data_IF_138305773840
#
_entry.id   IF_138305773840
#
_cell.length_a   1.000
_cell.length_b   1.000
_cell.length_c   1.000
_cell.angle_alpha   90.00
_cell.angle_beta   90.00
_cell.angle_gamma   90.00
#
_symmetry.space_group_name_H-M   'P 1'
#
loop_
_entity.id
_entity.type
_entity.pdbx_description
1 polymer ?
#
# COMPACT_ATOMS: atom_id res chain seq x y z
N UNK A 1 2.12 -35.08 7.36
CA UNK A 1 2.72 -34.14 6.90
C UNK A 1 3.18 -32.58 8.02
N UNK A 2 3.47 -32.72 9.12
CA UNK A 2 3.56 -32.13 10.20
C UNK A 2 5.46 -31.78 10.44
N UNK A 3 5.90 -32.59 9.80
CA UNK A 3 7.38 -32.39 9.92
C UNK A 3 8.12 -31.76 9.24
N UNK A 4 7.58 -31.06 8.04
CA UNK A 4 7.89 -30.26 6.89
C UNK A 4 8.01 -28.38 7.71
N UNK A 5 7.51 -27.97 8.52
CA UNK A 5 7.35 -27.08 8.88
C UNK A 5 7.70 -26.61 10.09
N UNK A 6 8.29 -27.59 11.23
CA UNK A 6 8.76 -27.65 11.72
C UNK A 6 10.18 -27.47 11.78
N UNK A 7 10.63 -28.27 10.59
CA UNK A 7 11.95 -28.01 10.50
C UNK A 7 12.27 -26.63 9.13
N UNK A 8 11.70 -25.87 8.96
CA UNK A 8 11.57 -24.47 8.14
C UNK A 8 11.51 -23.38 9.23
N UNK A 9 10.75 -23.84 10.37
CA UNK A 9 10.55 -22.32 11.48
C UNK A 9 12.01 -22.92 12.27
N UNK A 10 12.56 -24.13 12.56
CA UNK A 10 13.72 -24.22 13.13
C UNK A 10 14.99 -23.54 12.63
N UNK A 11 15.08 -23.81 11.19
CA UNK A 11 15.65 -23.35 10.60
C UNK A 11 16.05 -21.52 10.43
N UNK A 12 14.68 -21.24 10.77
CA UNK A 12 14.73 -19.46 10.47
C UNK A 12 15.49 -19.51 12.15
N UNK A 13 14.83 -19.82 13.08
CA UNK A 13 15.62 -19.95 14.24
C UNK A 13 17.24 -19.87 14.24
N UNK A 14 17.77 -20.97 13.86
CA UNK A 14 18.57 -20.97 14.02
C UNK A 14 19.81 -19.86 13.06
N UNK A 15 18.87 -19.35 12.29
CA UNK A 15 19.67 -18.30 11.62
C UNK A 15 19.62 -16.97 12.04
N UNK A 16 18.95 -16.69 13.03
CA UNK A 16 18.76 -15.63 13.88
C UNK A 16 19.41 -15.26 14.83
N UNK A 17 20.00 -17.05 15.24
CA UNK A 17 21.37 -17.46 16.55
C UNK A 17 22.26 -16.61 15.99
N UNK A 18 22.47 -17.15 14.45
CA UNK A 18 24.32 -17.12 14.12
C UNK A 18 24.54 -15.59 13.67
N UNK A 19 23.89 -14.77 13.80
CA UNK A 19 24.31 -13.17 13.31
C UNK A 19 24.73 -12.55 14.97
N UNK A 20 25.92 -12.01 14.23
CA UNK A 20 26.70 -10.79 15.61
C UNK A 20 25.41 -10.08 16.34
N UNK A 21 25.52 -9.90 17.60
CA UNK A 21 24.66 -9.25 18.40
C UNK A 21 24.37 -8.19 17.80
N UNK A 22 25.58 -7.27 17.69
CA UNK A 22 25.21 -5.73 17.18
C UNK A 22 24.40 -6.30 16.13
N UNK A 23 23.80 -6.84 15.01
CA UNK A 23 23.20 -6.86 14.16
C UNK A 23 21.83 -7.22 14.47
N UNK A 24 21.71 -8.16 15.32
CA UNK A 24 20.84 -8.54 16.19
C UNK A 24 19.79 -6.99 16.59
N UNK A 25 20.32 -6.46 17.77
CA UNK A 25 20.46 -4.84 18.15
C UNK A 25 19.78 -4.33 17.12
N UNK A 26 20.30 -4.21 15.71
CA UNK A 26 20.15 -2.80 14.93
C UNK A 26 18.42 -3.60 14.07
N UNK A 27 18.56 -4.82 14.22
CA UNK A 27 17.18 -5.32 13.45
C UNK A 27 16.45 -4.79 14.61
N UNK A 28 16.28 -5.19 15.52
CA UNK A 28 15.21 -5.17 16.64
C UNK A 28 14.97 -3.75 17.01
N UNK A 29 15.71 -2.91 16.98
CA UNK A 29 15.32 -1.40 17.11
C UNK A 29 14.94 -0.94 15.66
N UNK A 30 15.19 -1.24 14.51
CA UNK A 30 14.11 -0.42 13.38
C UNK A 30 13.00 -1.75 13.53
N UNK A 31 12.96 -2.35 13.99
CA UNK A 31 11.42 -3.16 13.73
C UNK A 31 10.41 -2.31 14.59
N UNK A 32 11.23 -2.54 16.23
CA UNK A 32 10.29 -1.39 17.19
C UNK A 32 9.90 -0.13 16.78
N UNK A 33 11.12 0.49 15.68
CA UNK A 33 10.72 1.67 14.96
C UNK A 33 9.81 1.65 14.10
N UNK A 34 9.57 0.85 13.56
CA UNK A 34 8.51 -0.03 12.52
C UNK A 34 6.82 0.29 13.19
N UNK A 35 7.29 -0.27 14.36
CA UNK A 35 5.77 -0.93 15.25
C UNK A 35 5.51 0.75 15.62
N UNK A 36 6.01 1.23 16.26
CA UNK A 36 5.87 2.93 16.68
C UNK A 36 5.39 3.77 15.59
N UNK A 37 5.75 3.58 14.17
CA UNK A 37 5.23 4.42 13.13
C UNK A 37 3.87 3.67 12.79
N UNK A 38 3.72 2.20 12.20
CA UNK A 38 2.54 1.83 12.16
C UNK A 38 1.60 1.86 12.98
N UNK A 39 1.80 2.18 14.60
CA UNK A 39 1.01 2.97 15.50
C UNK A 39 0.20 4.20 15.38
N UNK A 40 1.77 5.07 14.69
CA UNK A 40 1.07 6.56 14.29
C UNK A 40 0.06 6.72 13.45
N UNK A 41 0.46 5.66 12.41
CA UNK A 41 -0.19 5.31 10.83
C UNK A 41 -1.58 5.39 11.42
N UNK A 42 -1.91 4.05 12.03
CA UNK A 42 -3.45 3.93 12.52
C UNK A 42 -4.35 5.26 13.31
N UNK A 43 -3.59 5.73 13.67
CA UNK A 43 -4.29 7.55 14.86
C UNK A 43 -3.93 8.48 13.85
N UNK A 44 -3.56 8.56 12.55
CA UNK A 44 -3.46 9.54 11.47
C UNK A 44 -2.20 10.64 11.93
N UNK A 45 -1.20 10.29 13.00
CA UNK A 45 -0.41 10.93 12.91
C UNK A 45 0.95 10.37 11.94
N UNK A 46 1.06 11.25 11.18
CA UNK A 46 1.62 10.52 9.32
C UNK A 46 2.96 11.52 9.63
N UNK A 47 3.03 13.21 9.88
CA UNK A 47 4.95 13.53 10.39
C UNK A 47 5.13 12.89 11.65
N UNK A 48 4.34 12.06 12.57
CA UNK A 48 5.38 11.36 13.47
C UNK A 48 5.23 9.98 13.30
N UNK A 49 4.98 9.05 12.25
CA UNK A 49 5.09 8.21 11.93
C UNK A 49 6.51 7.91 10.89
N UNK A 50 6.71 9.12 9.94
CA UNK A 50 7.75 9.67 9.50
C UNK A 50 8.93 9.76 10.26
N UNK A 51 8.78 10.54 11.36
CA UNK A 51 10.04 10.73 12.43
C UNK A 51 10.23 9.21 12.69
N UNK A 52 10.17 7.76 12.96
CA UNK A 52 10.20 7.21 13.23
C UNK A 52 10.84 6.06 12.14
N UNK A 53 9.83 6.55 11.11
CA UNK A 53 10.37 5.64 9.32
C UNK A 53 11.57 5.92 9.63
N UNK A 54 11.96 7.50 9.14
CA UNK A 54 13.34 7.78 9.20
C UNK A 54 14.59 7.32 9.67
N UNK A 55 14.07 7.14 11.29
CA UNK A 55 15.11 6.79 12.09
C UNK A 55 15.40 5.03 11.67
N UNK A 56 13.97 4.38 11.55
CA UNK A 56 14.19 3.01 10.99
C UNK A 56 14.84 2.95 9.63
N UNK A 57 14.89 3.62 8.80
CA UNK A 57 15.49 3.84 7.48
C UNK A 57 17.49 3.62 7.56
N UNK A 58 17.59 4.81 8.79
CA UNK A 58 18.81 4.85 9.08
C UNK A 58 19.77 3.41 9.51
N UNK A 59 19.13 2.57 10.51
CA UNK A 59 19.34 1.31 10.94
C UNK A 59 18.85 0.57 9.23
N UNK A 60 18.07 0.34 8.47
CA UNK A 60 17.52 -0.48 7.65
C UNK A 60 17.54 0.39 6.38
N UNK A 61 18.16 0.80 5.80
CA UNK A 61 18.24 2.10 4.16
C UNK A 61 17.57 1.42 3.91
N UNK A 62 17.47 0.22 3.10
CA UNK A 62 17.01 -0.48 2.14
C UNK A 62 15.44 -1.17 2.14
N UNK A 63 15.05 -1.29 3.52
CA UNK A 63 13.90 -2.44 3.70
C UNK A 63 12.99 -1.62 3.03
N UNK A 64 12.28 -2.50 2.30
CA UNK A 64 11.55 -2.42 1.20
C UNK A 64 9.99 -1.54 1.87
N UNK A 65 9.75 -2.53 2.93
CA UNK A 65 8.44 -2.49 4.20
C UNK A 65 8.87 -1.13 4.72
N UNK A 66 9.83 -0.74 5.00
CA UNK A 66 10.12 1.14 5.64
C UNK A 66 9.35 1.90 4.41
N UNK A 67 10.29 1.64 3.53
CA UNK A 67 10.52 2.32 2.08
C UNK A 67 8.68 3.24 1.84
N UNK A 68 8.19 1.73 2.08
CA UNK A 68 6.83 1.93 1.30
C UNK A 68 5.89 2.53 2.21
N UNK A 69 6.18 2.30 3.48
CA UNK A 69 5.18 3.11 4.70
C UNK A 69 5.96 4.51 4.55
N UNK A 70 7.07 4.83 4.57
CA UNK A 70 7.32 6.43 4.46
C UNK A 70 6.51 6.73 2.98
N UNK A 71 6.50 6.40 2.14
CA UNK A 71 6.31 7.22 0.60
C UNK A 71 4.66 7.22 0.75
N UNK A 72 3.43 6.08 1.79
CA UNK A 72 2.60 6.33 2.24
C UNK A 72 2.22 7.49 3.12
N UNK A 73 3.09 8.18 4.50
CA UNK A 73 2.95 8.69 4.79
C UNK A 73 3.39 10.34 4.06
N UNK A 74 4.26 10.30 3.45
CA UNK A 74 4.34 11.79 2.62
C UNK A 74 3.22 11.92 1.81
N UNK A 75 3.26 11.13 0.97
CA UNK A 75 1.44 10.93 0.31
C UNK A 75 0.65 11.61 0.70
N UNK A 76 0.30 11.14 2.22
CA UNK A 76 -0.77 11.94 2.68
C UNK A 76 -0.46 13.61 3.52
N UNK A 77 0.43 13.94 3.60
CA UNK A 77 1.31 14.71 3.47
C UNK A 77 0.89 15.66 2.34
N UNK A 78 0.74 15.28 1.10
CA UNK A 78 0.61 15.74 0.03
C UNK A 78 1.61 15.72 -1.20
N UNK A 79 2.96 15.30 -0.80
CA UNK A 79 4.11 15.13 -1.77
C UNK A 79 3.70 13.51 -2.40
N UNK A 80 3.16 14.24 -3.15
CA UNK A 80 2.87 12.44 -4.14
C UNK A 80 3.71 11.96 -5.26
N UNK A 81 4.35 12.84 -5.36
CA UNK A 81 5.64 12.94 -6.19
C UNK A 81 6.75 12.05 -5.81
N UNK A 82 7.29 12.43 -4.33
CA UNK A 82 8.41 11.98 -3.68
C UNK A 82 7.81 10.46 -2.88
N UNK A 83 6.35 10.19 -2.79
CA UNK A 83 5.48 9.44 -2.84
C UNK A 83 6.11 8.48 -3.70
N UNK A 84 5.40 8.50 -4.85
CA UNK A 84 5.96 7.59 -5.91
C UNK A 84 7.12 7.00 -5.54
N UNK A 85 8.28 8.14 -5.76
CA UNK A 85 9.51 7.39 -6.02
C UNK A 85 9.59 6.09 -4.83
N UNK A 86 9.45 6.35 -3.56
CA UNK A 86 9.48 5.39 -2.66
C UNK A 86 8.59 4.35 -2.57
N UNK A 87 7.71 4.05 -3.13
CA UNK A 87 6.66 3.62 -3.13
C UNK A 87 6.93 2.23 -4.45
N UNK A 88 7.66 3.00 -5.12
CA UNK A 88 8.23 2.29 -6.24
C UNK A 88 9.80 1.76 -6.44
N UNK A 89 10.43 2.84 -5.55
CA UNK A 89 11.56 1.92 -5.16
C UNK A 89 11.00 0.75 -4.03
N UNK A 90 10.31 0.62 -3.28
CA UNK A 90 10.07 -0.47 -2.69
C UNK A 90 9.44 -1.81 -2.83
N UNK A 91 8.02 -1.34 -3.96
CA UNK A 91 7.85 -2.36 -5.10
C UNK A 91 8.72 -2.76 -6.18
N UNK A 92 10.12 -2.03 -6.63
CA UNK A 92 11.52 -2.90 -7.08
C UNK A 92 12.01 -3.94 -6.00
N UNK A 93 12.13 -3.31 -5.15
CA UNK A 93 13.35 -4.28 -3.67
C UNK A 93 12.04 -5.38 -3.65
N UNK A 94 10.77 -5.48 -3.77
CA UNK A 94 10.10 -6.49 -3.33
C UNK A 94 8.82 -6.64 -3.62
N UNK A 95 8.71 -7.24 -5.11
CA UNK A 95 7.50 -7.13 -5.92
C UNK A 95 6.26 -8.10 -5.65
N UNK A 96 6.57 -9.01 -4.98
CA UNK A 96 5.50 -10.07 -4.77
C UNK A 96 5.47 -9.82 -3.17
N UNK A 97 5.50 -8.48 -2.35
CA UNK A 97 4.74 -7.90 -1.17
C UNK A 97 3.28 -7.20 -1.25
N UNK A 98 2.13 -7.93 -0.78
CA UNK A 98 1.10 -7.66 -1.03
C UNK A 98 0.90 -6.71 -0.69
N UNK A 99 1.31 -6.07 0.51
CA UNK A 99 1.26 -4.56 1.48
C UNK A 99 1.77 -3.44 0.44
N UNK A 100 2.76 -3.89 0.07
CA UNK A 100 3.72 -2.77 -0.80
C UNK A 100 3.15 -2.54 -2.09
N UNK A 101 2.79 -3.29 -2.89
CA UNK A 101 2.01 -3.18 -4.25
C UNK A 101 0.53 -2.19 -3.47
N UNK A 102 0.01 -2.93 -2.60
CA UNK A 102 -0.93 -2.04 -1.57
C UNK A 102 -0.86 -0.12 -1.31
N UNK A 103 0.35 0.05 -1.10
CA UNK A 103 0.55 1.35 -0.95
C UNK A 103 1.23 2.17 -1.79
N UNK A 104 1.70 1.37 -3.08
CA UNK A 104 1.52 1.86 -4.37
C UNK A 104 0.57 2.30 -4.89
N UNK A 105 -0.25 1.46 -4.90
CA UNK A 105 -1.57 1.24 -5.72
C UNK A 105 -2.34 2.69 -5.01
N UNK A 106 -2.16 3.06 -3.61
CA UNK A 106 -2.87 3.90 -3.12
C UNK A 106 -2.48 5.44 -3.59
N UNK A 107 -0.45 5.44 -3.70
CA UNK A 107 -0.32 6.57 -4.15
C UNK A 107 -0.84 6.76 -5.68
N UNK A 108 -0.66 6.29 -6.47
CA UNK A 108 -1.04 5.97 -7.89
C UNK A 108 -2.68 6.34 -7.70
N UNK A 109 -3.36 5.64 -6.60
CA UNK A 109 -5.07 6.25 -6.98
C UNK A 109 -5.41 8.02 -6.74
N UNK A 110 -3.87 8.40 -5.94
CA UNK A 110 -4.15 10.00 -5.16
C UNK A 110 -3.38 10.71 -6.35
N UNK A 111 -2.60 10.06 -7.32
CA UNK A 111 -1.93 10.57 -8.14
C UNK A 111 -3.10 10.76 -9.59
N UNK A 112 -4.44 10.07 -9.66
CA UNK A 112 -5.13 9.96 -10.17
C UNK A 112 -4.75 8.65 -11.51
N UNK A 113 -3.98 8.03 -11.14
CA UNK A 113 -3.99 6.87 -12.06
C UNK A 113 -4.37 5.58 -11.76
N UNK A 114 -5.80 5.88 -11.94
CA UNK A 114 -6.79 4.57 -11.40
C UNK A 114 -6.57 3.35 -12.00
N UNK A 115 -5.94 3.24 -13.34
CA UNK A 115 -6.17 2.23 -14.16
C UNK A 115 -4.99 1.25 -13.59
N UNK A 116 -3.84 1.77 -13.65
CA UNK A 116 -2.42 1.30 -12.64
C UNK A 116 -2.94 0.91 -11.40
N UNK A 117 -3.37 1.76 -10.62
CA UNK A 117 -3.72 1.62 -9.09
C UNK A 117 -4.41 0.40 -9.02
N UNK A 118 -5.33 -0.03 -9.90
CA UNK A 118 -6.28 -1.44 -9.88
C UNK A 118 -5.49 -2.42 -10.20
N UNK A 119 -4.84 -2.35 -11.17
CA UNK A 119 -3.62 -3.57 -11.74
C UNK A 119 -2.57 -4.02 -10.56
N UNK A 120 -2.53 -2.41 -9.54
CA UNK A 120 -1.14 -2.89 -8.48
C UNK A 120 -2.16 -3.68 -7.08
N UNK A 121 -3.56 -3.15 -6.71
CA UNK A 121 -4.61 -3.88 -5.89
C UNK A 121 -5.24 -5.16 -6.73
N UNK A 122 -5.08 -5.62 -7.75
CA UNK A 122 -5.15 -6.58 -8.50
C UNK A 122 -4.37 -7.90 -8.49
N UNK A 123 -3.26 -7.20 -8.56
CA UNK A 123 -1.82 -8.01 -8.09
C UNK A 123 -1.51 -8.66 -6.17
N UNK A 124 -2.01 -7.55 -5.80
CA UNK A 124 -1.49 -7.65 -4.57
C UNK A 124 -2.54 -8.71 -3.76
N UNK A 125 -3.80 -8.93 -4.27
CA UNK A 125 -4.97 -9.50 -3.98
C UNK A 125 -5.25 -11.22 -4.59
N UNK A 126 -4.19 -11.27 -5.87
CA UNK A 126 -3.92 -12.52 -6.40
C UNK A 126 -2.77 -12.84 -5.55
N UNK A 127 -2.15 -12.46 -5.24
CA UNK A 127 -0.52 -12.79 -3.98
C UNK A 127 -0.98 -13.10 -2.38
N UNK A 128 -2.71 -12.45 -1.78
CA UNK A 128 -2.55 -12.83 -0.78
C UNK A 128 -4.57 -12.69 -0.84
N UNK A 129 -4.96 -13.58 -1.18
CA UNK A 129 -6.80 -13.56 -1.42
C UNK A 129 -7.50 -13.31 0.55
N UNK A 130 -6.54 -13.67 1.53
CA UNK A 130 -7.84 -14.01 2.68
C UNK A 130 -7.11 -12.27 3.45
N UNK A 131 -8.35 -11.74 3.69
CA UNK A 131 -8.71 -10.16 4.17
C UNK A 131 -7.97 -9.06 3.72
N UNK A 132 -7.44 -9.12 2.68
CA UNK A 132 -6.64 -8.35 2.49
C UNK A 132 -6.99 -6.99 2.31
N UNK A 133 -6.12 -6.28 2.11
CA UNK A 133 -6.45 -4.69 2.03
C UNK A 133 -6.39 -4.43 0.97
N UNK A 134 -5.99 -5.14 -0.57
CA UNK A 134 -6.39 -4.86 -1.69
C UNK A 134 -7.78 -5.12 -2.26
N UNK A 135 -8.40 -5.77 -1.35
CA UNK A 135 -9.91 -6.34 -1.22
C UNK A 135 -10.81 -4.92 -1.26
N UNK A 136 -10.44 -4.59 -0.08
CA UNK A 136 -10.92 -3.24 0.21
C UNK A 136 -10.74 -2.30 -0.56
N UNK A 137 -9.50 -1.94 -1.02
CA UNK A 137 -9.21 -0.80 -2.36
C UNK A 137 -10.45 -1.07 -3.04
N UNK A 138 -9.98 -2.48 -3.67
CA UNK A 138 -11.22 -2.98 -4.97
C UNK A 138 -12.41 -2.59 -4.78
N UNK A 139 -12.79 -2.76 -3.74
CA UNK A 139 -14.28 -2.63 -3.49
C UNK A 139 -14.67 -1.75 -3.94
N UNK A 140 -13.43 -0.31 -2.99
CA UNK A 140 -13.54 0.82 -2.89
C UNK A 140 -14.11 1.51 -4.40
N UNK A 141 -12.49 1.23 -5.09
CA UNK A 141 -13.02 1.55 -6.77
C UNK A 141 -14.15 1.37 -7.46
N UNK A 142 -14.80 0.45 -7.26
CA UNK A 142 -16.09 0.85 -7.63
C UNK A 142 -16.44 -0.55 -8.77
N UNK A 143 -17.50 -1.06 -9.05
CA UNK A 143 -17.89 -1.74 -10.33
C UNK A 143 -17.62 -0.74 -11.52
N UNK A 144 -17.61 -0.47 -12.44
CA UNK A 144 -17.65 0.62 -13.03
C UNK A 144 -18.93 0.55 -13.74
N UNK A 145 -19.59 1.64 -13.29
CA UNK A 145 -21.24 2.02 -13.71
C UNK A 145 -21.45 1.66 -15.00
N UNK A 146 -22.43 1.29 -15.48
CA UNK A 146 -23.04 0.83 -16.46
C UNK A 146 -23.02 2.66 -17.86
N UNK A 147 -22.64 2.44 -18.81
CA UNK A 147 -22.88 3.49 -19.26
C UNK A 147 -24.29 4.09 -19.69
N UNK A 148 -24.80 5.42 -19.08
CA UNK A 148 -26.04 5.79 -18.78
C UNK A 148 -27.39 5.19 -20.17
N UNK A 149 -26.67 5.24 -21.60
CA UNK A 149 -27.15 5.21 -22.82
C UNK A 149 -26.37 3.73 -23.37
N UNK A 150 -26.99 2.26 -22.68
CA UNK A 150 -26.73 0.65 -22.62
C UNK A 150 -26.35 0.42 -24.27
N UNK A 151 -26.59 1.42 -25.05
CA UNK A 151 -26.50 0.77 -26.58
C UNK A 151 -25.76 1.45 -27.26
N UNK A 152 -25.30 3.05 -26.52
CA UNK A 152 -23.95 3.58 -27.05
C UNK A 152 -22.46 3.48 -26.52
N UNK A 153 -21.60 3.22 -27.03
CA UNK A 153 -20.56 3.13 -26.74
C UNK A 153 -20.11 4.14 -25.48
N UNK A 154 -19.38 3.88 -24.48
CA UNK A 154 -18.81 4.40 -23.30
C UNK A 154 -18.30 5.63 -23.74
N UNK A 155 -17.37 5.50 -24.60
CA UNK A 155 -16.80 7.07 -25.19
C UNK A 155 -17.61 8.10 -26.04
N UNK A 156 -18.82 7.40 -25.97
CA UNK A 156 -19.79 8.14 -26.99
C UNK A 156 -19.78 10.02 -26.43
N UNK A 157 -19.98 11.05 -26.80
CA UNK A 157 -20.26 11.94 -26.24
C UNK A 157 -20.95 12.16 -25.11
N UNK A 158 -22.46 11.27 -25.84
CA UNK A 158 -23.74 11.52 -24.63
C UNK A 158 -23.50 10.79 -23.56
N UNK A 159 -22.36 9.56 -23.41
CA UNK A 159 -22.09 8.64 -22.63
C UNK A 159 -21.40 9.57 -21.46
N UNK A 160 -20.48 10.56 -22.14
CA UNK A 160 -19.52 11.27 -21.14
C UNK A 160 -20.38 12.43 -20.49
N UNK A 161 -20.84 13.04 -21.20
CA UNK A 161 -21.63 14.64 -20.68
C UNK A 161 -23.06 13.69 -19.32
N UNK A 162 -23.61 12.70 -20.05
CA UNK A 162 -24.62 12.29 -18.77
C UNK A 162 -24.14 11.84 -17.50
N UNK A 163 -22.78 11.00 -18.04
CA UNK A 163 -21.90 10.30 -16.83
C UNK A 163 -21.42 11.45 -15.34
N UNK A 164 -20.91 12.56 -16.59
CA UNK A 164 -20.75 13.68 -15.78
C UNK A 164 -21.62 14.36 -14.91
N UNK A 165 -22.76 14.46 -15.57
CA UNK A 165 -23.98 14.75 -14.99
C UNK A 165 -24.41 14.24 -13.35
N UNK A 166 -24.76 12.90 -14.02
CA UNK A 166 -24.87 11.66 -12.79
C UNK A 166 -23.51 11.79 -11.78
N UNK A 167 -22.59 12.08 -12.49
CA UNK A 167 -21.59 12.40 -10.72
C UNK A 167 -22.27 13.08 -10.10
N UNK A 168 -22.28 15.01 -11.05
CA UNK A 168 -22.38 15.96 -9.95
C UNK A 168 -23.53 15.61 -9.42
N UNK A 169 -25.16 14.91 -9.55
CA UNK A 169 -26.05 15.63 -9.02
C UNK A 169 -26.06 14.13 -8.07
N UNK A 170 -24.69 12.89 -8.04
CA UNK A 170 -25.29 12.00 -6.93
C UNK A 170 -24.03 11.99 -6.21
N UNK A 171 -23.40 13.04 -6.41
CA UNK A 171 -22.08 13.68 -5.37
C UNK A 171 -21.20 12.16 -4.84
N UNK A 172 -20.45 11.99 -5.33
CA UNK A 172 -19.37 11.24 -5.35
C UNK A 172 -18.50 11.87 -4.14
N UNK A 173 -18.62 11.33 -3.01
CA UNK A 173 -17.27 11.85 -2.12
C UNK A 173 -16.31 10.90 -2.55
N UNK A 174 -15.45 11.49 -2.64
CA UNK A 174 -13.77 10.72 -2.47
C UNK A 174 -14.12 9.86 -1.86
N UNK A 175 -13.79 8.80 -1.56
CA UNK A 175 -13.44 7.71 -0.12
C UNK A 175 -12.12 8.53 0.77
N UNK A 176 -12.84 9.32 1.20
CA UNK A 176 -11.47 9.99 2.34
C UNK A 176 -10.78 8.95 2.62
N UNK A 177 -9.49 8.87 2.22
CA UNK A 177 -8.87 7.44 3.50
C UNK A 177 -8.61 8.04 4.86
N UNK A 178 -10.02 7.02 5.01
CA UNK A 178 -10.26 6.63 6.15
C UNK A 178 -9.05 4.85 6.68
N UNK A 179 -8.34 5.23 7.20
CA UNK A 179 -7.84 3.70 7.58
C UNK A 179 -8.88 3.42 8.72
N UNK A 180 -9.79 2.24 8.12
CA UNK A 180 -10.72 1.41 9.28
C UNK A 180 -9.81 -0.09 9.94
#
# INVERSE_FOLDING_TARGET
>A
MGSRISNLSNKLDDRKEALPDDLKNETFESQELFRRAEACIVRGKFEKAEEFLVEALRISSENPLYLSYSGLCVGMRGDLGEAQKFCSKAAKLSPQSPIILVNLGRVLLELGYRKEARDFFSRAYSLDNTSSPAALELSGMGVRRQPVIRHLARSHPFNLVLGKMRHRLLGYKKPGWKMR
#
